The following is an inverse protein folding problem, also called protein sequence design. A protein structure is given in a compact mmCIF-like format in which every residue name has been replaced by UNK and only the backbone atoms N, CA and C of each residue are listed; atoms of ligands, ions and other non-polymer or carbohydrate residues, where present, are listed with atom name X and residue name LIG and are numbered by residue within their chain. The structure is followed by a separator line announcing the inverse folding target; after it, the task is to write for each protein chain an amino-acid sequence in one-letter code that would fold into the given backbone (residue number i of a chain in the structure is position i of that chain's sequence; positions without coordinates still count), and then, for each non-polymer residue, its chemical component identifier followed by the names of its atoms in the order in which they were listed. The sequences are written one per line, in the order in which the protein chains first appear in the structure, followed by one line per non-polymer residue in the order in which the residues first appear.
data_IF_875824905816
#
_entry.id   IF_875824905816
#
_cell.length_a   1.000
_cell.length_b   1.000
_cell.length_c   1.000
_cell.angle_alpha   90.00
_cell.angle_beta   90.00
_cell.angle_gamma   90.00
#
_symmetry.space_group_name_H-M   'P 1'
#
loop_
_entity.id
_entity.type
_entity.pdbx_description
1 polymer ?
#
# COMPACT_ATOMS: atom_id res chain seq x y z
N UNK A 1 6.85 12.90 -18.62
CA UNK A 1 7.59 12.02 -19.68
C UNK A 1 6.88 10.84 -20.17
N UNK A 2 5.84 10.30 -19.75
CA UNK A 2 4.66 9.04 -20.69
C UNK A 2 3.94 10.47 -21.86
N UNK A 3 3.54 11.44 -21.09
CA UNK A 3 2.52 12.32 -22.05
C UNK A 3 3.79 13.00 -23.09
N UNK A 4 4.88 13.46 -23.20
CA UNK A 4 5.59 13.73 -24.16
C UNK A 4 5.87 12.53 -25.00
N UNK A 5 6.17 11.21 -24.56
CA UNK A 5 6.36 10.07 -25.53
C UNK A 5 5.13 9.73 -26.75
N UNK A 6 3.92 10.04 -25.43
CA UNK A 6 2.63 9.80 -26.52
C UNK A 6 2.50 11.15 -27.40
N UNK A 7 2.71 12.40 -26.79
CA UNK A 7 3.08 13.32 -27.82
C UNK A 7 3.65 13.38 -29.36
N UNK A 8 4.94 12.30 -29.13
CA UNK A 8 5.60 12.07 -30.05
C UNK A 8 5.52 10.51 -30.79
N UNK A 9 4.31 10.40 -30.89
CA UNK A 9 3.60 9.27 -31.39
C UNK A 9 3.80 7.86 -30.81
N UNK A 10 4.08 7.52 -29.87
CA UNK A 10 4.17 6.62 -29.20
C UNK A 10 2.55 5.99 -28.52
N UNK A 11 2.71 4.62 -29.55
CA UNK A 11 1.00 3.98 -28.95
C UNK A 11 1.24 3.38 -27.99
N UNK A 12 2.05 2.81 -27.16
CA UNK A 12 2.33 2.07 -25.84
C UNK A 12 3.44 2.35 -25.36
N UNK A 13 3.54 3.28 -24.35
CA UNK A 13 4.98 3.01 -23.00
C UNK A 13 5.26 2.01 -22.02
N UNK A 14 6.09 1.47 -22.20
CA UNK A 14 6.69 0.51 -20.94
C UNK A 14 7.29 1.09 -20.07
N UNK A 15 7.02 0.53 -18.56
CA UNK A 15 7.84 1.32 -17.62
C UNK A 15 8.92 0.33 -16.94
N UNK A 16 9.84 -0.07 -17.25
CA UNK A 16 10.57 -1.11 -16.63
C UNK A 16 11.74 -0.52 -15.43
N UNK A 17 10.50 -0.65 -13.98
CA UNK A 17 11.00 0.51 -12.86
C UNK A 17 10.98 -0.73 -11.69
N UNK A 18 11.07 -1.49 -11.52
CA UNK A 18 10.86 -2.27 -10.76
C UNK A 18 12.23 -2.93 -9.85
N UNK A 19 12.46 -2.03 -8.94
CA UNK A 19 13.96 -2.06 -8.45
C UNK A 19 14.11 -3.51 -8.14
N UNK A 20 13.27 -4.96 -7.82
CA UNK A 20 14.00 -6.14 -8.08
C UNK A 20 12.97 -7.33 -9.18
N UNK A 21 12.83 -6.56 -9.71
CA UNK A 21 11.68 -7.72 -10.99
C UNK A 21 10.42 -7.75 -10.12
N UNK A 22 10.07 -7.80 -9.31
CA UNK A 22 8.67 -8.12 -8.24
C UNK A 22 8.23 -6.57 -7.66
N UNK A 23 9.05 -5.70 -7.11
CA UNK A 23 8.71 -4.66 -6.16
C UNK A 23 9.42 -3.23 -6.37
N UNK A 24 8.49 -2.22 -6.20
CA UNK A 24 9.10 -0.73 -5.91
C UNK A 24 8.96 -0.61 -7.54
N UNK A 25 8.00 -0.74 -8.42
CA UNK A 25 7.38 0.15 -9.59
C UNK A 25 7.05 1.21 -9.36
N UNK A 26 6.51 2.21 -10.27
CA UNK A 26 5.91 3.21 -9.80
C UNK A 26 4.50 3.43 -10.69
N UNK A 27 3.55 2.99 -9.42
CA UNK A 27 2.18 2.23 -10.36
C UNK A 27 1.63 3.40 -10.00
N UNK A 28 1.46 4.42 -9.61
CA UNK A 28 1.04 5.79 -10.31
C UNK A 28 1.00 6.72 -11.53
N UNK A 29 2.36 5.81 -12.32
CA UNK A 29 2.36 6.17 -13.52
C UNK A 29 1.80 5.53 -14.64
N UNK A 30 1.52 4.40 -14.27
CA UNK A 30 1.05 3.55 -15.18
C UNK A 30 -0.45 3.18 -14.64
N UNK A 31 -1.03 2.34 -16.42
CA UNK A 31 -2.15 2.60 -16.36
C UNK A 31 -2.92 0.66 -16.13
N UNK A 32 -1.62 -0.23 -15.82
CA UNK A 32 -1.85 -1.18 -15.36
C UNK A 32 -0.16 -1.74 -15.53
N UNK A 33 -0.28 -2.66 -14.10
CA UNK A 33 0.88 -3.96 -13.60
C UNK A 33 0.90 -5.26 -14.72
N UNK A 34 1.92 -5.35 -15.24
CA UNK A 34 2.64 -6.78 -15.66
C UNK A 34 3.03 -7.81 -14.27
N UNK A 35 2.59 -8.44 -13.83
CA UNK A 35 3.29 -9.78 -13.03
C UNK A 35 3.86 -10.38 -13.82
N UNK A 36 5.41 -10.21 -14.24
CA UNK A 36 5.67 -11.04 -14.45
C UNK A 36 6.16 -12.34 -13.82
N UNK A 37 6.26 -13.95 -13.67
CA UNK A 37 5.94 -15.27 -13.24
C UNK A 37 6.90 -16.16 -13.99
N UNK A 38 8.02 -17.43 -13.44
CA UNK A 38 8.46 -18.18 -13.74
C UNK A 38 9.98 -18.01 -12.95
N UNK A 39 10.95 -18.55 -14.27
CA UNK A 39 12.18 -18.52 -13.98
C UNK A 39 12.89 -17.07 -13.27
N UNK A 40 12.48 -16.30 -13.65
CA UNK A 40 12.52 -14.43 -13.78
C UNK A 40 12.41 -14.62 -12.17
N UNK A 41 11.71 -15.04 -11.65
CA UNK A 41 11.18 -14.95 -9.83
C UNK A 41 12.44 -15.81 -9.23
N UNK A 42 12.28 -17.30 -9.14
CA UNK A 42 13.03 -18.20 -8.40
C UNK A 42 13.26 -19.23 -9.82
N UNK A 43 14.57 -19.66 -9.89
CA UNK A 43 14.53 -21.34 -10.84
C UNK A 43 13.84 -22.72 -9.64
N UNK A 44 13.82 -22.82 -8.73
CA UNK A 44 12.82 -23.56 -8.16
C UNK A 44 11.01 -23.69 -8.25
N UNK A 45 10.86 -24.59 -9.02
CA UNK A 45 9.29 -24.21 -9.15
C UNK A 45 8.60 -23.86 -7.98
N UNK A 46 8.82 -24.47 -7.01
CA UNK A 46 8.15 -24.19 -5.87
C UNK A 46 7.85 -23.08 -5.11
N UNK A 47 8.97 -22.37 -5.40
CA UNK A 47 9.20 -20.80 -4.41
C UNK A 47 8.54 -20.20 -5.72
N UNK A 48 8.63 -20.19 -7.11
CA UNK A 48 7.71 -19.77 -8.14
C UNK A 48 6.01 -19.73 -7.75
N UNK A 49 5.67 -20.97 -7.24
CA UNK A 49 4.09 -20.61 -6.92
C UNK A 49 4.45 -19.82 -5.59
N UNK A 50 4.76 -20.11 -4.76
CA UNK A 50 4.80 -19.27 -3.41
C UNK A 50 4.84 -17.98 -3.57
N UNK A 51 6.14 -17.46 -4.18
CA UNK A 51 6.06 -16.12 -4.37
C UNK A 51 5.44 -15.73 -5.54
N UNK A 52 4.75 -16.02 -6.35
CA UNK A 52 3.62 -15.49 -7.29
C UNK A 52 2.40 -15.52 -6.70
N UNK A 53 1.69 -16.42 -5.73
CA UNK A 53 0.66 -16.80 -5.34
C UNK A 53 0.64 -15.47 -4.13
N UNK A 54 1.93 -14.95 -3.38
CA UNK A 54 1.92 -14.01 -2.25
C UNK A 54 2.08 -12.23 -3.16
N UNK A 55 2.37 -12.86 -3.97
CA UNK A 55 1.95 -11.16 -4.83
C UNK A 55 0.64 -10.93 -4.94
N UNK A 56 0.18 -11.96 -5.58
CA UNK A 56 -1.24 -11.62 -5.59
C UNK A 56 -2.35 -11.45 -4.91
N UNK A 57 -1.55 -12.11 -4.12
CA UNK A 57 -2.78 -12.08 -2.51
C UNK A 57 -2.59 -10.87 -2.13
N UNK A 58 -1.67 -9.98 -2.10
CA UNK A 58 -0.84 -8.36 -2.15
C UNK A 58 -1.63 -7.25 -2.91
N UNK A 59 -1.45 -8.00 -3.88
CA UNK A 59 -2.61 -6.93 -4.95
C UNK A 59 -4.17 -7.33 -4.62
N UNK A 60 -4.79 -8.00 -3.98
CA UNK A 60 -5.92 -8.58 -3.54
C UNK A 60 -6.42 -8.21 -2.12
N UNK A 61 -5.55 -7.54 -1.54
CA UNK A 61 -5.71 -7.23 0.20
C UNK A 61 -6.96 -6.07 -0.52
N UNK A 62 -7.94 -6.69 0.37
CA UNK A 62 -9.55 -5.58 0.68
C UNK A 62 -8.79 -3.61 0.78
N UNK A 63 -9.70 -2.99 -0.18
CA UNK A 63 -9.31 -1.70 -0.10
C UNK A 63 -9.99 -1.36 1.10
N UNK A 64 -9.82 0.03 1.82
CA UNK A 64 -10.06 0.55 2.68
C UNK A 64 -11.74 0.45 2.54
N UNK A 65 -12.20 0.65 3.38
CA UNK A 65 -13.81 1.46 3.19
C UNK A 65 -14.04 3.10 4.02
N UNK A 66 -12.80 3.08 4.73
CA UNK A 66 -13.25 4.35 5.75
C UNK A 66 -13.27 5.79 4.48
N UNK A 67 -14.33 6.47 4.70
CA UNK A 67 -14.23 7.83 4.17
C UNK A 67 -13.66 8.91 4.36
N UNK A 68 -12.97 8.78 5.70
CA UNK A 68 -12.17 9.66 6.58
C UNK A 68 -10.24 9.06 6.05
N UNK A 69 -10.31 8.49 5.33
CA UNK A 69 -9.11 7.45 5.49
C UNK A 69 -8.78 8.12 3.44
N UNK A 70 -10.08 7.47 3.32
CA UNK A 70 -10.09 7.87 1.25
C UNK A 70 -9.68 9.13 1.16
N UNK A 71 -10.19 10.40 2.01
CA UNK A 71 -10.30 11.37 1.86
C UNK A 71 -9.19 11.64 2.09
N UNK A 72 -8.31 11.57 3.05
CA UNK A 72 -6.83 11.79 2.94
C UNK A 72 -5.98 11.23 1.84
N UNK A 73 -6.20 9.94 1.45
CA UNK A 73 -5.42 9.84 0.30
C UNK A 73 -5.69 10.18 -0.74
N UNK A 74 -7.07 10.90 -0.70
CA UNK A 74 -7.18 11.73 -2.19
C UNK A 74 -6.60 12.87 -2.43
N UNK A 75 -5.94 12.69 -3.31
CA UNK A 75 -5.11 14.14 -4.25
C UNK A 75 -6.00 14.99 -4.61
N UNK A 76 -7.29 14.47 -5.02
CA UNK A 76 -8.56 15.49 -5.59
C UNK A 76 -9.38 14.75 -5.67
N UNK A 77 -10.41 16.17 -4.90
CA UNK A 77 -11.83 15.75 -4.25
C UNK A 77 -12.59 15.05 -5.68
N UNK A 78 -12.66 14.78 -6.85
CA UNK A 78 -13.25 13.92 -7.47
C UNK A 78 -13.33 12.63 -7.41
N UNK A 79 -12.52 11.98 -6.65
CA UNK A 79 -12.11 10.55 -6.49
C UNK A 79 -13.42 10.15 -5.35
N UNK A 80 -13.58 11.09 -4.55
CA UNK A 80 -14.48 11.06 -3.51
C UNK A 80 -15.53 9.91 -3.85
N UNK A 81 -15.88 11.14 -4.79
CA UNK A 81 -17.51 11.36 -5.21
C UNK A 81 -17.64 9.78 -6.49
N UNK A 82 -16.47 9.14 -6.67
CA UNK A 82 -16.48 8.00 -7.76
C UNK A 82 -16.89 6.81 -6.44
N UNK A 83 -16.15 7.12 -5.53
CA UNK A 83 -16.17 5.98 -4.51
C UNK A 83 -17.32 5.57 -3.84
N UNK A 84 -18.31 6.52 -3.07
CA UNK A 84 -19.84 6.73 -2.86
C UNK A 84 -20.63 6.36 -3.79
N UNK A 85 -20.03 5.96 -5.00
CA UNK A 85 -21.60 5.61 -5.93
C UNK A 85 -21.04 4.23 -6.50
N UNK A 86 -19.80 3.95 -6.21
CA UNK A 86 -19.56 2.19 -6.89
C UNK A 86 -19.78 1.36 -5.65
N UNK A 87 -20.67 1.08 -5.12
CA UNK A 87 -20.83 -0.24 -3.92
C UNK A 87 -20.90 -1.16 -4.81
N UNK A 88 -20.07 -1.25 -6.06
CA UNK A 88 -20.81 -2.59 -7.34
C UNK A 88 -19.70 -2.91 -8.43
N UNK A 89 -18.41 -2.25 -8.31
CA UNK A 89 -17.46 -2.30 -9.51
C UNK A 89 -15.56 -2.76 -9.29
N UNK A 90 -15.60 -3.42 -8.69
CA UNK A 90 -13.99 -3.86 -8.45
C UNK A 90 -13.24 -3.44 -10.17
N UNK A 91 -12.94 -2.06 -10.46
CA UNK A 91 -11.41 -1.97 -10.93
C UNK A 91 -10.43 -1.49 -9.48
N UNK A 92 -9.66 -2.60 -9.46
CA UNK A 92 -8.63 -2.32 -8.74
C UNK A 92 -7.59 -0.88 -9.83
N UNK A 93 -8.44 -0.10 -9.68
CA UNK A 93 -7.95 1.38 -10.20
C UNK A 93 -6.36 1.25 -9.31
N UNK A 94 -5.34 1.94 -9.79
CA UNK A 94 -3.79 2.12 -9.63
C UNK A 94 -4.22 3.24 -8.77
N UNK A 95 -3.95 3.26 -7.22
CA UNK A 95 -4.09 4.73 -6.69
C UNK A 95 -3.00 5.90 -7.26
N UNK A 96 -3.41 7.22 -7.22
CA UNK A 96 -2.99 8.09 -7.70
C UNK A 96 -1.68 8.74 -6.92
N UNK A 97 -0.83 9.50 -7.16
CA UNK A 97 0.25 9.54 -6.09
C UNK A 97 0.27 11.01 -5.59
N UNK A 98 -0.87 11.19 -4.93
CA UNK A 98 -1.30 12.65 -4.08
C UNK A 98 -2.12 12.28 -2.76
N UNK A 99 -1.72 10.77 -2.22
CA UNK A 99 -1.60 10.89 -0.85
C UNK A 99 -0.99 11.44 -0.13
N UNK A 100 -1.05 11.30 1.45
CA UNK A 100 0.23 12.23 2.59
C UNK A 100 1.19 11.65 2.39
N UNK A 101 2.49 12.53 2.14
CA UNK A 101 3.75 12.15 2.60
C UNK A 101 4.52 11.81 3.73
N UNK A 102 3.90 11.78 4.71
CA UNK A 102 4.32 11.17 5.71
C UNK A 102 3.05 10.17 6.79
N UNK A 103 2.93 9.30 7.34
CA UNK A 103 2.65 8.27 7.68
C UNK A 103 1.19 9.29 8.72
N UNK A 104 0.24 8.68 8.86
CA UNK A 104 -0.93 9.42 9.24
C UNK A 104 -1.75 8.24 10.40
N UNK A 105 -2.28 8.46 11.31
CA UNK A 105 -2.80 7.62 12.31
C UNK A 105 -4.50 8.59 12.37
N UNK A 106 -5.15 7.79 12.37
CA UNK A 106 -6.56 7.89 12.78
C UNK A 106 -6.90 7.47 14.12
N UNK A 107 -7.54 8.42 14.77
CA UNK A 107 -7.76 8.11 16.23
C UNK A 107 -9.57 7.18 16.06
N UNK A 108 -9.47 6.70 17.31
CA UNK A 108 -11.04 6.35 17.35
C UNK A 108 -12.30 6.96 16.67
N UNK A 109 -11.99 8.23 17.16
CA UNK A 109 -12.72 9.31 16.64
C UNK A 109 -12.63 10.26 15.03
N UNK A 110 -12.20 9.05 14.43
CA UNK A 110 -11.60 9.85 13.24
C UNK A 110 -10.95 10.97 12.77
N UNK A 111 -10.51 11.19 14.04
CA UNK A 111 -9.17 12.45 13.57
C UNK A 111 -7.90 12.18 13.38
N UNK A 112 -7.46 13.12 12.54
CA UNK A 112 -6.15 12.67 11.73
C UNK A 112 -4.75 13.31 12.04
N UNK A 113 -3.65 12.24 12.91
CA UNK A 113 -2.00 12.94 13.07
C UNK A 113 -1.46 12.53 12.09
N UNK A 114 -0.67 13.67 12.13
CA UNK A 114 0.68 13.34 11.04
C UNK A 114 1.83 12.71 12.17
N UNK A 115 2.46 12.16 11.95
CA UNK A 115 3.70 11.38 12.39
C UNK A 115 4.62 12.53 12.38
N UNK A 116 5.65 12.81 12.94
CA UNK A 116 6.90 13.89 12.86
C UNK A 116 8.04 12.56 12.98
N UNK A 117 7.49 12.09 11.60
CA UNK A 117 8.84 11.46 10.73
C UNK A 117 8.60 11.51 8.99
N UNK A 118 9.99 11.78 8.52
CA UNK A 118 9.63 11.63 7.24
C UNK A 118 10.10 10.34 6.39
N UNK A 119 10.48 9.32 7.41
CA UNK A 119 10.11 7.90 6.57
C UNK A 119 9.77 6.78 7.85
N UNK A 120 9.06 5.37 7.06
CA UNK A 120 8.75 4.21 8.02
C UNK A 120 10.13 3.57 8.71
N UNK A 121 11.07 3.99 7.40
CA UNK A 121 12.48 2.78 7.75
C UNK A 121 13.16 3.59 8.77
N UNK A 122 13.64 2.59 9.89
CA UNK A 122 14.33 3.21 11.22
C UNK A 122 13.60 3.95 11.90
N UNK A 123 12.45 4.01 12.09
CA UNK A 123 11.52 5.04 12.69
C UNK A 123 10.04 3.78 12.98
N UNK A 124 10.66 2.65 12.80
CA UNK A 124 9.45 1.76 13.15
C UNK A 124 9.15 1.53 15.12
N UNK A 125 9.85 1.71 15.39
CA UNK A 125 9.77 1.80 16.85
C UNK A 125 9.03 2.73 17.26
N UNK A 126 9.25 4.05 17.02
CA UNK A 126 8.28 5.52 17.52
C UNK A 126 7.20 5.34 17.07
N UNK A 127 7.19 4.89 15.43
CA UNK A 127 5.31 4.65 14.89
C UNK A 127 4.83 4.20 15.51
N UNK A 128 5.21 2.54 15.65
CA UNK A 128 4.35 1.97 16.88
C UNK A 128 4.01 2.09 17.74
N UNK A 129 4.80 3.10 18.98
CA UNK A 129 4.23 3.52 20.07
C UNK A 129 3.40 4.54 19.60
N UNK A 130 3.99 5.75 18.54
CA UNK A 130 2.91 6.52 18.34
C UNK A 130 1.10 6.52 17.94
N UNK A 131 1.22 5.03 17.13
CA UNK A 131 -0.15 4.23 17.29
C UNK A 131 -0.62 3.82 18.20
N UNK A 132 -0.05 3.30 19.09
CA UNK A 132 -1.34 3.44 20.47
C UNK A 132 -2.19 2.65 20.29
N UNK A 133 -2.80 2.36 21.35
CA UNK A 133 -3.85 1.51 21.64
C UNK A 133 -5.06 2.66 21.29
N UNK A 134 -5.08 4.09 20.54
CA UNK A 134 -6.76 4.48 20.29
C UNK A 134 -6.00 4.87 18.95
N UNK A 135 -5.07 4.31 17.71
CA UNK A 135 -5.15 4.76 16.44
C UNK A 135 -6.61 3.35 16.21
N UNK A 136 -7.32 3.74 15.63
CA UNK A 136 -8.16 2.88 14.61
C UNK A 136 -7.68 2.64 13.36
N UNK A 137 -6.99 3.51 12.39
CA UNK A 137 -6.13 3.33 11.39
C UNK A 137 -5.06 3.79 10.82
N UNK A 138 -3.87 2.90 10.38
CA UNK A 138 -3.01 3.78 10.05
C UNK A 138 -2.35 3.89 8.60
N UNK A 139 -2.23 5.08 7.99
CA UNK A 139 -2.10 4.90 6.72
C UNK A 139 -0.14 5.51 7.07
N UNK A 140 0.11 3.96 5.60
CA UNK A 140 1.76 4.43 5.28
C UNK A 140 1.67 4.45 4.36
N UNK A 141 2.50 5.82 3.90
CA UNK A 141 2.77 6.18 2.55
C UNK A 141 4.41 5.34 2.39
N UNK A 142 5.22 4.68 3.32
CA UNK A 142 6.29 4.16 3.20
C UNK A 142 5.91 3.02 3.09
N UNK A 143 7.02 1.80 3.03
CA UNK A 143 7.44 1.33 3.19
C UNK A 143 6.33 -0.24 4.35
N UNK A 144 5.62 -1.03 4.28
CA UNK A 144 5.07 -2.01 5.40
C UNK A 144 6.14 -3.21 5.45
N UNK A 145 6.92 -3.31 6.38
CA UNK A 145 7.90 -4.14 6.32
C UNK A 145 7.45 -5.44 7.55
N UNK A 146 7.93 -6.41 7.70
CA UNK A 146 7.91 -7.40 8.65
C UNK A 146 8.60 -6.72 10.03
N UNK A 147 9.31 -6.12 10.23
CA UNK A 147 9.91 -5.09 11.50
C UNK A 147 8.33 -4.50 12.24
N UNK A 148 8.09 -3.47 10.94
CA UNK A 148 6.75 -3.13 11.21
C UNK A 148 5.81 -3.93 11.68
N UNK A 149 5.51 -4.75 11.10
CA UNK A 149 4.41 -5.28 10.97
C UNK A 149 4.28 -6.13 12.69
N UNK A 150 5.54 -6.97 13.30
CA UNK A 150 5.99 -7.37 14.60
C UNK A 150 5.13 -6.04 15.34
N UNK A 151 6.14 -4.93 15.37
CA UNK A 151 5.69 -3.86 16.36
C UNK A 151 4.56 -3.47 16.60
N UNK A 152 3.67 -3.66 15.11
CA UNK A 152 2.01 -3.49 15.80
C UNK A 152 1.07 -4.15 16.26
N UNK A 153 2.44 -5.45 15.81
CA UNK A 153 0.89 -6.89 16.26
C UNK A 153 1.11 -6.44 17.62
N UNK A 154 1.68 -6.47 18.32
CA UNK A 154 1.78 -5.99 19.90
C UNK A 154 0.64 -4.87 20.48
N UNK A 155 0.75 -3.61 19.50
CA UNK A 155 -0.63 -2.99 19.74
C UNK A 155 -1.75 -3.38 19.45
N UNK A 156 -1.98 -4.19 18.43
CA UNK A 156 -2.99 -5.13 17.84
C UNK A 156 -3.56 -5.90 19.05
N UNK A 157 -2.37 -6.85 19.61
CA UNK A 157 -3.23 -7.61 20.66
C UNK A 157 -3.55 -7.07 21.85
N UNK A 158 -3.08 -5.84 22.27
CA UNK A 158 -3.81 -4.90 23.60
C UNK A 158 -5.13 -4.56 23.24
N UNK A 159 -5.21 -3.79 21.68
CA UNK A 159 -6.45 -3.32 21.56
C UNK A 159 -7.49 -4.23 21.45
N UNK A 160 -8.66 -3.89 22.21
CA UNK A 160 -10.51 -4.62 21.78
C UNK A 160 -10.99 -3.93 20.59
N UNK A 161 -10.54 -3.32 19.96
CA UNK A 161 -11.25 -3.28 18.79
C UNK A 161 -10.66 -3.40 17.56
N UNK A 162 -11.28 -3.11 16.46
CA UNK A 162 -10.63 -3.16 14.98
C UNK A 162 -9.36 -2.53 14.96
N UNK A 163 -8.62 -2.47 14.04
CA UNK A 163 -7.11 -2.06 13.95
C UNK A 163 -7.02 -1.83 12.17
N UNK A 164 -6.78 -0.91 11.48
CA UNK A 164 -6.48 -1.17 9.92
C UNK A 164 -5.07 -0.31 9.78
N UNK A 165 -4.20 -1.01 8.99
CA UNK A 165 -3.04 -0.71 7.90
C UNK A 165 -3.51 -0.69 6.48
N UNK A 166 -3.77 0.56 6.36
CA UNK A 166 -3.69 1.36 5.09
C UNK A 166 -2.02 1.74 4.25
N UNK A 167 -1.61 0.61 3.59
CA UNK A 167 -0.72 0.99 2.49
C UNK A 167 -1.32 2.06 1.07
N UNK A 168 -0.68 3.00 0.84
CA UNK A 168 -0.71 3.58 -0.19
C UNK A 168 -0.93 2.67 -1.34
N UNK A 169 0.36 2.13 -1.58
CA UNK A 169 0.96 1.46 -2.52
C UNK A 169 1.38 -0.22 -2.61
N UNK A 170 0.29 -1.07 -3.18
CA UNK A 170 0.55 -2.44 -2.87
C UNK A 170 2.37 -2.45 -3.19
N UNK A 171 2.69 -2.10 -4.10
CA UNK A 171 4.43 -2.31 -4.22
C UNK A 171 4.99 -1.88 -3.24
N UNK A 172 4.57 -1.46 -2.16
CA UNK A 172 5.40 -1.18 -1.12
C UNK A 172 5.05 -2.09 0.38
N UNK A 173 4.17 -2.72 -0.07
CA UNK A 173 4.32 -3.96 1.10
C UNK A 173 5.72 -4.94 0.69
N UNK A 174 6.90 -5.01 1.80
CA UNK A 174 7.88 -5.44 1.62
C UNK A 174 7.96 -6.23 2.64
N UNK A 175 6.91 -6.62 3.46
CA UNK A 175 6.25 -7.91 4.45
C UNK A 175 6.81 -9.14 3.67
N UNK A 176 7.08 -10.65 4.44
CA UNK A 176 7.06 -11.40 3.94
C UNK A 176 5.98 -11.95 3.87
N UNK A 177 5.67 -13.26 3.27
CA UNK A 177 4.28 -13.57 3.48
C UNK A 177 3.93 -14.09 5.12
N UNK A 178 5.18 -14.99 5.60
CA UNK A 178 4.80 -15.07 7.04
C UNK A 178 4.79 -13.84 8.16
N UNK A 179 5.60 -12.71 7.71
CA UNK A 179 4.96 -11.75 8.41
C UNK A 179 3.76 -11.08 8.54
N UNK A 180 2.53 -11.08 6.75
CA UNK A 180 1.57 -10.90 6.73
C UNK A 180 0.84 -11.78 7.36
N UNK A 181 1.31 -12.78 7.01
CA UNK A 181 -0.17 -13.96 8.18
C UNK A 181 -0.20 -14.07 9.26
N UNK A 182 1.27 -13.81 9.86
CA UNK A 182 0.52 -13.47 11.13
C UNK A 182 0.27 -12.41 12.02
N UNK A 183 0.24 -11.35 11.21
CA UNK A 183 -0.50 -10.47 11.74
C UNK A 183 -2.06 -10.14 11.97
#
# INVERSE_FOLDING_TARGET
AIELLQQNGASLTLVDGAANRVFLAAPALVEAVVLATGAAVHPSLDKVLDETAFALEVWKLPQTESAAVLKAVAADAAAVAAAEASAGTIAAGIASSGGPKTPVIFTEDWDSEEADVPTVLGHEGTLAARVGTHAKAFVLPGALTDELLERLSAVRRRKLGGFEIVVQDPTRVLASAVGLHRF
#
